data_IF_855416873485
#
_entry.id   IF_855416873485
#
_cell.length_a   1.000
_cell.length_b   1.000
_cell.length_c   1.000
_cell.angle_alpha   90.00
_cell.angle_beta   90.00
_cell.angle_gamma   90.00
#
_symmetry.space_group_name_H-M   'P 1'
#
loop_
_entity.id
_entity.type
_entity.pdbx_description
1 polymer ?
#
# COMPACT_ATOMS: atom_id res chain seq x y z
N UNK A 1 10.16 -10.90 -4.30
CA UNK A 1 9.70 -10.85 -4.76
C UNK A 1 9.50 -9.57 -5.70
N UNK A 2 8.89 -10.20 -7.22
CA UNK A 2 9.01 -9.08 -8.63
C UNK A 2 8.01 -8.06 -8.17
N UNK A 3 7.95 -7.29 -9.09
CA UNK A 3 7.13 -6.07 -9.48
C UNK A 3 5.42 -6.77 -9.48
N UNK A 4 5.61 -7.36 -10.48
CA UNK A 4 4.36 -8.34 -10.96
C UNK A 4 3.78 -9.11 -9.67
N UNK A 5 4.61 -9.87 -9.10
CA UNK A 5 4.32 -10.32 -7.68
C UNK A 5 3.47 -9.37 -6.53
N UNK A 6 4.57 -8.24 -6.71
CA UNK A 6 3.95 -7.12 -5.54
C UNK A 6 2.51 -7.17 -5.99
N UNK A 7 2.23 -6.46 -7.19
CA UNK A 7 1.27 -5.74 -7.73
C UNK A 7 -0.32 -6.80 -7.47
N UNK A 8 0.33 -8.14 -8.02
CA UNK A 8 -0.85 -9.30 -7.24
C UNK A 8 -0.90 -8.92 -6.02
N UNK A 9 -0.47 -9.17 -5.52
CA UNK A 9 0.03 -9.59 -3.42
C UNK A 9 -0.90 -7.80 -3.59
N UNK A 10 -0.95 -6.97 -3.47
CA UNK A 10 -1.25 -5.66 -3.37
C UNK A 10 -3.12 -5.93 -3.61
N UNK A 11 -3.16 -6.24 -4.74
CA UNK A 11 -4.84 -6.32 -5.13
C UNK A 11 -5.58 -7.32 -4.43
N UNK A 12 -4.60 -7.97 -4.29
CA UNK A 12 -5.76 -8.88 -3.66
C UNK A 12 -5.50 -8.65 -2.24
N UNK A 13 -5.13 -7.62 -1.35
CA UNK A 13 -5.26 -7.36 0.23
C UNK A 13 -6.70 -6.28 0.64
N UNK A 14 -7.42 -6.72 1.28
CA UNK A 14 -8.32 -5.63 2.05
C UNK A 14 -7.90 -4.34 2.12
N UNK A 15 -6.70 -3.63 2.32
CA UNK A 15 -6.09 -2.85 2.08
C UNK A 15 -6.65 -2.06 0.83
N UNK A 16 -6.44 -2.88 -0.51
CA UNK A 16 -6.49 -2.35 -1.26
C UNK A 16 -7.95 -2.41 -1.98
N UNK A 17 -8.80 -3.22 -1.55
CA UNK A 17 -9.88 -2.73 -1.50
C UNK A 17 -11.05 -1.29 -1.18
N UNK A 18 -10.40 -1.25 -0.31
CA UNK A 18 -10.88 0.38 0.92
C UNK A 18 -9.78 1.54 0.52
N UNK A 19 -8.71 1.36 -1.01
CA UNK A 19 -7.70 2.18 -0.92
C UNK A 19 -9.07 3.07 -2.52
N UNK A 20 -7.93 4.31 -2.75
CA UNK A 20 -8.42 4.65 -3.76
C UNK A 20 -8.24 3.99 -5.17
N UNK A 21 -7.45 3.04 -5.25
CA UNK A 21 -7.04 2.12 -6.29
C UNK A 21 -6.64 3.27 -7.46
N UNK A 22 -6.35 4.12 -7.19
CA UNK A 22 -5.28 5.00 -8.57
C UNK A 22 -4.58 4.51 -9.36
N UNK A 23 -3.62 3.17 -9.08
CA UNK A 23 -3.35 2.65 -10.37
C UNK A 23 -3.89 1.70 -11.37
N UNK A 24 -5.62 1.18 -11.17
CA UNK A 24 -6.55 1.02 -12.28
C UNK A 24 -6.67 1.93 -13.08
N UNK A 25 -6.52 3.37 -13.30
CA UNK A 25 -6.36 4.50 -14.30
C UNK A 25 -5.26 4.45 -14.82
N UNK A 26 -4.28 4.58 -13.97
CA UNK A 26 -2.93 4.72 -14.68
C UNK A 26 -1.85 3.54 -14.76
N UNK A 27 -2.34 2.12 -14.49
CA UNK A 27 -1.20 1.73 -14.30
C UNK A 27 0.08 1.76 -13.70
N UNK A 28 0.33 2.63 -12.78
CA UNK A 28 1.34 3.14 -12.15
C UNK A 28 1.64 2.41 -10.73
N UNK A 29 3.02 1.89 -10.25
CA UNK A 29 2.95 1.54 -9.36
C UNK A 29 3.45 1.98 -7.89
N UNK A 30 3.67 3.60 -8.31
CA UNK A 30 3.59 4.34 -7.77
C UNK A 30 2.22 5.04 -6.68
N UNK A 31 1.08 4.79 -7.77
CA UNK A 31 -0.26 5.23 -7.33
C UNK A 31 -0.68 4.11 -6.46
N UNK A 32 -0.27 2.64 -6.86
CA UNK A 32 -0.77 1.51 -5.94
C UNK A 32 -0.37 1.63 -4.85
N UNK A 33 0.96 1.84 -4.50
CA UNK A 33 2.49 2.05 -3.25
C UNK A 33 1.28 3.29 -2.45
N UNK A 34 1.41 4.42 -3.04
CA UNK A 34 0.62 5.73 -2.62
C UNK A 34 -0.54 5.27 -2.37
N UNK A 35 -1.83 4.47 -2.30
CA UNK A 35 -3.07 4.50 -2.08
C UNK A 35 -3.19 3.71 -0.90
N UNK A 36 -2.35 2.47 -0.74
CA UNK A 36 -1.93 1.76 0.20
C UNK A 36 -1.08 2.38 1.30
N UNK A 37 -0.58 3.58 0.89
CA UNK A 37 0.22 3.95 2.20
C UNK A 37 -0.66 5.03 2.97
N UNK A 38 -1.82 5.42 2.04
CA UNK A 38 -3.02 6.48 2.48
C UNK A 38 -3.68 5.56 3.34
N UNK A 39 -4.29 4.78 3.10
CA UNK A 39 -5.06 3.92 4.04
C UNK A 39 -4.17 3.48 5.18
N UNK A 40 -2.61 2.89 5.37
CA UNK A 40 -2.47 2.72 6.44
C UNK A 40 -2.09 3.38 7.60
N UNK A 41 -2.06 5.63 6.86
CA UNK A 41 -1.83 6.70 7.61
C UNK A 41 -3.53 6.79 8.14
N UNK A 42 -4.48 6.42 7.34
CA UNK A 42 -6.07 6.72 8.22
C UNK A 42 -6.41 6.14 8.73
N UNK A 43 -5.73 4.69 8.92
CA UNK A 43 -6.43 3.23 10.30
C UNK A 43 -5.19 3.56 11.35
N UNK A 44 -3.72 4.38 11.14
CA UNK A 44 -3.03 4.24 12.50
C UNK A 44 -4.16 5.70 13.30
N UNK A 45 -4.33 6.71 12.71
CA UNK A 45 -5.27 8.09 13.16
C UNK A 45 -6.77 7.30 13.62
N UNK A 46 -6.95 6.00 13.68
CA UNK A 46 -8.46 5.73 13.60
C UNK A 46 -9.33 6.20 13.00
N UNK A 47 -9.17 6.56 11.59
CA UNK A 47 -10.30 6.91 10.84
C UNK A 47 -10.83 5.62 10.00
N UNK A 48 -10.26 4.94 9.66
CA UNK A 48 -10.56 3.97 9.44
C UNK A 48 -10.66 2.88 10.21
N UNK A 49 -11.18 1.60 10.28
CA UNK A 49 -11.84 0.39 11.54
C UNK A 49 -11.07 -0.81 10.22
N UNK A 50 -10.09 -1.04 11.19
CA UNK A 50 -9.46 -2.28 10.30
C UNK A 50 -8.67 -3.60 11.31
N UNK A 51 -9.04 -4.53 10.79
CA UNK A 51 -8.22 -5.89 12.34
C UNK A 51 -6.97 -5.63 11.65
N UNK A 52 -6.09 -5.61 13.53
CA UNK A 52 -4.66 -5.39 13.41
C UNK A 52 -3.55 -6.45 12.53
N UNK A 53 -4.29 -7.63 11.57
CA UNK A 53 -3.81 -8.31 11.01
C UNK A 53 -3.53 -7.93 9.32
N UNK A 54 -5.01 -7.64 8.98
CA UNK A 54 -5.55 -6.96 7.50
C UNK A 54 -4.29 -5.48 7.56
N UNK A 55 -3.96 -4.71 8.63
CA UNK A 55 -3.28 -3.18 7.82
C UNK A 55 -1.73 -4.26 8.16
N UNK A 56 -1.23 -5.02 9.30
CA UNK A 56 0.51 -4.93 9.22
C UNK A 56 0.33 -5.78 7.53
N UNK A 57 -0.70 -6.59 7.45
CA UNK A 57 0.27 -6.87 5.50
C UNK A 57 -0.15 -6.04 4.97
N UNK A 58 -0.86 -4.62 5.00
CA UNK A 58 -0.26 -3.56 4.29
C UNK A 58 1.15 -2.96 4.50
N UNK A 59 1.26 -2.66 5.87
CA UNK A 59 2.06 -2.11 6.24
C UNK A 59 3.44 -2.54 5.86
N UNK A 60 3.71 -4.15 6.14
CA UNK A 60 5.13 -5.15 5.67
C UNK A 60 5.37 -5.07 3.98
N UNK A 61 4.20 -5.21 3.41
CA UNK A 61 4.11 -4.77 1.40
C UNK A 61 4.88 -3.54 1.52
N UNK A 62 4.43 -2.17 2.02
CA UNK A 62 5.18 -1.14 1.82
C UNK A 62 6.22 -1.21 1.85
N UNK A 63 6.94 -1.58 2.93
CA UNK A 63 8.10 -1.58 3.43
C UNK A 63 9.08 -2.27 2.21
N UNK A 64 8.59 -3.67 2.47
CA UNK A 64 9.30 -4.40 1.26
C UNK A 64 9.25 -3.79 -0.22
N UNK A 65 8.12 -3.15 -0.87
CA UNK A 65 7.73 -2.71 -1.74
C UNK A 65 8.43 -1.33 -2.44
N UNK A 66 8.52 -0.59 -0.90
CA UNK A 66 9.49 0.57 -1.26
C UNK A 66 10.32 1.13 -2.28
N UNK A 67 11.14 0.04 -2.32
CA UNK A 67 13.05 -0.15 -2.89
C UNK A 67 12.06 0.29 -4.60
N UNK A 68 11.36 -0.70 -5.23
CA UNK A 68 10.70 -0.28 -6.29
C UNK A 68 9.85 0.52 -6.98
N UNK A 69 9.05 1.90 -6.38
CA UNK A 69 8.54 2.54 -6.31
C UNK A 69 10.40 4.06 -7.02
N UNK A 70 9.15 4.70 -7.74
CA UNK A 70 10.55 5.51 -8.14
C UNK A 70 10.34 7.22 -7.44
N UNK A 71 9.11 7.57 -6.87
CA UNK A 71 9.13 8.80 -6.02
C UNK A 71 8.89 8.45 -4.45
N UNK A 72 8.61 7.17 -4.04
CA UNK A 72 8.72 6.72 -2.82
C UNK A 72 9.72 6.33 -2.08
N UNK A 73 10.86 6.04 -2.49
CA UNK A 73 12.29 5.09 -2.47
C UNK A 73 12.66 5.58 -0.84
N UNK A 74 12.66 6.75 -0.40
CA UNK A 74 13.21 7.10 0.35
C UNK A 74 11.70 7.90 1.58
N UNK A 75 10.30 7.55 0.94
CA UNK A 75 9.60 7.92 2.07
C UNK A 75 10.13 7.20 3.20
N UNK A 76 9.96 7.67 4.34
CA UNK A 76 9.79 7.25 5.92
C UNK A 76 8.77 6.69 6.27
N UNK A 77 8.52 5.72 6.75
CA UNK A 77 7.20 4.84 7.29
C UNK A 77 6.95 5.07 8.35
N UNK A 78 5.88 5.56 8.94
CA UNK A 78 5.84 6.03 10.32
C UNK A 78 4.27 5.49 10.80
N UNK A 79 4.36 4.38 10.78
CA UNK A 79 2.96 3.78 11.46
C UNK A 79 3.19 2.48 12.57
#
# INVERSE_FOLDING_TARGET
MTKEEAIIKAHAMYAYEESEKSDEETGDFDALWQSLYDVCQLATYGVLDFDEDEINEAREWLKETRHMTKHYQETEIYF
#
